data_IF_322747614670
#
_entry.id   IF_322747614670
#
_cell.length_a   1.000
_cell.length_b   1.000
_cell.length_c   1.000
_cell.angle_alpha   90.00
_cell.angle_beta   90.00
_cell.angle_gamma   90.00
#
_symmetry.space_group_name_H-M   'P 1'
#
loop_
_entity.id
_entity.type
_entity.pdbx_description
1 polymer ?
#
# COMPACT_ATOMS: atom_id res chain seq x y z
N UNK A 1 4.52 14.83 11.42
CA UNK A 1 5.24 14.38 9.83
C UNK A 1 4.96 12.90 9.47
N UNK A 2 5.13 11.62 10.22
CA UNK A 2 4.73 10.77 10.06
C UNK A 2 3.12 10.07 9.83
N UNK A 3 2.43 10.64 10.77
CA UNK A 3 1.09 10.23 11.16
C UNK A 3 0.12 11.50 10.15
N UNK A 4 0.44 12.21 9.97
CA UNK A 4 -0.60 13.41 9.10
C UNK A 4 -0.18 12.70 7.61
N UNK A 5 0.72 12.39 7.21
CA UNK A 5 1.31 11.41 5.76
C UNK A 5 0.66 10.26 6.04
N UNK A 6 0.33 9.13 6.70
CA UNK A 6 -1.11 8.42 6.72
C UNK A 6 -2.31 8.69 6.91
N UNK A 7 -2.66 9.81 7.92
CA UNK A 7 -3.85 10.21 7.42
C UNK A 7 -4.47 10.55 6.20
N UNK A 8 -3.58 11.14 5.64
CA UNK A 8 -3.78 11.62 4.45
C UNK A 8 -3.93 11.00 3.36
N UNK A 9 -3.34 9.91 3.16
CA UNK A 9 -2.78 9.00 2.45
C UNK A 9 -4.15 7.79 2.95
N UNK A 10 -4.46 7.23 3.71
CA UNK A 10 -6.10 6.74 3.96
C UNK A 10 -7.07 7.56 3.77
N UNK A 11 -7.43 8.80 3.47
CA UNK A 11 -8.11 9.08 2.90
C UNK A 11 -8.19 9.34 1.71
N UNK A 12 -7.37 9.15 0.40
CA UNK A 12 -7.04 8.44 -0.50
C UNK A 12 -7.58 7.54 -0.78
N UNK A 13 -7.34 6.77 0.10
CA UNK A 13 -7.56 5.19 -0.69
C UNK A 13 -8.97 4.99 -0.20
N UNK A 14 -10.06 5.95 1.02
CA UNK A 14 -11.12 5.79 1.50
C UNK A 14 -11.57 5.02 2.50
N UNK A 15 -10.34 4.91 2.79
CA UNK A 15 -10.16 4.15 4.30
C UNK A 15 -10.24 4.72 5.70
N UNK A 16 -11.12 4.51 6.42
CA UNK A 16 -11.51 5.46 7.66
C UNK A 16 -10.73 4.81 8.84
N UNK A 17 -9.86 3.68 8.75
CA UNK A 17 -9.50 3.47 10.05
C UNK A 17 -8.07 2.57 9.71
N UNK A 18 -7.08 2.63 9.84
CA UNK A 18 -5.80 1.70 9.50
C UNK A 18 -5.88 0.97 10.99
N UNK A 19 -6.25 -0.76 10.47
CA UNK A 19 -6.60 -1.63 11.49
C UNK A 19 -4.77 -2.36 12.14
N UNK A 20 -4.89 -1.98 13.18
CA UNK A 20 -3.72 -2.11 14.24
C UNK A 20 -2.64 -3.02 13.54
N UNK A 21 -2.86 -4.04 13.01
CA UNK A 21 -1.88 -5.75 11.98
C UNK A 21 -1.40 -4.68 10.71
N UNK A 22 -2.11 -3.66 10.17
CA UNK A 22 -2.08 -3.33 9.24
C UNK A 22 -1.33 -2.11 9.34
N UNK A 23 -1.28 -1.50 10.24
CA UNK A 23 -0.44 -0.17 10.62
C UNK A 23 1.08 -0.84 10.93
N UNK A 24 1.38 -1.90 11.58
CA UNK A 24 2.50 -2.45 11.96
C UNK A 24 2.80 -3.13 10.68
N UNK A 25 2.68 -3.79 9.65
CA UNK A 25 3.02 -4.11 8.46
C UNK A 25 3.07 -2.39 7.65
N UNK A 26 2.76 -1.72 7.64
CA UNK A 26 2.82 -0.56 6.77
C UNK A 26 4.39 -0.04 7.62
N UNK A 27 4.79 0.06 9.05
CA UNK A 27 5.57 0.99 9.56
C UNK A 27 7.05 -0.39 9.22
N UNK A 28 6.80 -1.48 9.57
CA UNK A 28 7.73 -2.40 8.72
C UNK A 28 8.25 -1.98 7.64
N UNK A 29 7.23 -1.88 6.55
CA UNK A 29 7.83 -1.64 5.24
C UNK A 29 8.50 -0.10 4.99
N UNK A 30 8.36 0.79 6.08
CA UNK A 30 8.61 1.87 5.86
C UNK A 30 10.19 1.87 6.74
N UNK A 31 10.65 1.19 7.34
CA UNK A 31 11.83 0.58 7.77
C UNK A 31 12.60 0.08 7.14
N UNK A 32 12.36 -0.94 6.01
CA UNK A 32 12.56 -1.69 5.29
C UNK A 32 12.75 -2.65 5.92
N UNK A 33 11.99 -3.36 6.70
CA UNK A 33 12.52 -4.64 7.57
C UNK A 33 11.18 -5.54 6.61
N UNK A 34 11.82 -6.86 6.62
CA UNK A 34 11.20 -8.16 5.86
C UNK A 34 9.93 -8.33 7.15
N UNK A 35 8.63 -8.61 6.55
CA UNK A 35 7.76 -9.13 7.57
C UNK A 35 6.60 -10.19 6.72
N UNK A 36 6.77 -11.30 7.58
CA UNK A 36 5.46 -12.33 7.32
C UNK A 36 4.39 -11.82 8.44
N UNK A 37 3.48 -11.50 7.39
CA UNK A 37 1.72 -11.10 8.47
C UNK A 37 0.89 -12.80 7.77
N UNK A 38 0.45 -12.94 9.07
CA UNK A 38 -0.52 -13.77 8.69
C UNK A 38 -2.18 -13.14 9.01
N UNK A 39 -2.89 -12.86 8.12
CA UNK A 39 -4.10 -12.25 8.62
C UNK A 39 -5.05 -12.77 7.74
N UNK A 40 -6.66 -13.03 8.35
CA UNK A 40 -7.51 -13.72 7.79
C UNK A 40 -7.98 -13.08 6.18
N UNK A 41 -8.58 -13.72 5.49
CA UNK A 41 -9.14 -13.23 4.23
C UNK A 41 -10.44 -12.32 4.76
N UNK A 42 -10.23 -11.03 3.50
CA UNK A 42 -11.07 -9.96 3.91
C UNK A 42 -10.07 -9.17 4.72
N UNK A 43 -8.94 -9.09 5.61
CA UNK A 43 -8.89 -8.41 6.86
C UNK A 43 -8.41 -6.74 5.86
N UNK A 44 -8.07 -7.13 4.94
CA UNK A 44 -7.25 -6.03 3.56
C UNK A 44 -6.03 -5.99 4.32
N UNK A 45 -5.22 -7.01 3.94
CA UNK A 45 -3.39 -7.54 4.08
C UNK A 45 -2.95 -6.68 2.80
N UNK A 46 -3.31 -6.25 1.70
CA UNK A 46 -3.06 -5.37 0.37
C UNK A 46 -2.58 -3.91 0.84
N UNK A 47 -3.79 -3.34 1.83
CA UNK A 47 -4.09 -2.13 2.05
C UNK A 47 -2.32 -1.48 2.41
N UNK A 48 -1.42 -2.06 3.39
CA UNK A 48 -0.24 -1.54 3.95
C UNK A 48 0.99 -1.49 2.62
N UNK A 49 1.10 -2.56 1.75
CA UNK A 49 2.08 -2.56 0.52
C UNK A 49 1.54 -1.05 -0.64
N UNK A 50 0.09 -1.40 -0.50
CA UNK A 50 -0.08 0.03 -1.67
C UNK A 50 -0.25 1.28 -1.36
N UNK A 51 -0.38 1.38 0.12
CA UNK A 51 -0.15 3.18 0.83
C UNK A 51 1.46 3.53 1.05
N UNK A 52 2.19 2.52 0.89
CA UNK A 52 3.64 2.37 0.88
C UNK A 52 4.29 3.59 0.57
N UNK A 53 4.36 3.98 -1.28
CA UNK A 53 4.89 4.85 -1.88
C UNK A 53 4.10 6.15 -2.32
N UNK A 54 2.63 6.22 -1.71
CA UNK A 54 2.22 7.66 -1.48
C UNK A 54 2.68 7.85 -0.03
N UNK A 55 2.59 7.37 1.00
CA UNK A 55 3.19 7.61 2.32
C UNK A 55 4.70 8.37 2.50
N UNK A 56 5.14 7.63 1.84
CA UNK A 56 6.72 7.86 1.37
C UNK A 56 7.17 9.44 0.60
N UNK A 57 6.21 9.15 -0.30
CA UNK A 57 6.15 10.83 -1.02
C UNK A 57 5.32 12.01 -0.45
N UNK A 58 4.79 11.92 0.44
CA UNK A 58 4.02 12.63 1.34
C UNK A 58 5.00 13.43 2.37
N UNK A 59 5.37 11.91 2.80
CA UNK A 59 6.69 12.54 3.87
C UNK A 59 7.95 13.08 3.23
N UNK A 60 7.72 13.24 1.89
CA UNK A 60 9.07 13.59 0.95
C UNK A 60 10.06 12.72 1.51
N UNK A 61 10.20 12.03 1.22
CA UNK A 61 11.89 10.98 1.47
C UNK A 61 12.85 11.13 0.67
N UNK A 62 13.44 11.11 0.63
CA UNK A 62 14.50 11.31 -0.28
C UNK A 62 14.42 10.36 -1.78
N UNK A 63 13.83 9.31 -1.87
CA UNK A 63 13.70 8.24 -2.56
C UNK A 63 12.38 8.29 -3.39
N UNK A 64 12.20 9.74 -4.31
CA UNK A 64 10.66 10.01 -4.94
C UNK A 64 10.94 8.89 -6.16
N UNK A 65 11.40 7.94 -6.30
CA UNK A 65 11.04 6.93 -7.44
C UNK A 65 10.87 5.43 -6.84
N UNK A 66 10.66 5.75 -5.75
CA UNK A 66 9.94 4.02 -5.47
C UNK A 66 9.05 3.15 -5.99
N UNK A 67 9.24 2.45 -6.35
CA UNK A 67 8.26 1.58 -6.75
C UNK A 67 8.10 -0.33 -6.04
N UNK A 68 6.73 -0.76 -6.04
CA UNK A 68 6.96 -1.97 -5.54
C UNK A 68 6.46 -2.90 -6.16
N UNK A 69 6.98 -4.27 -6.32
CA UNK A 69 6.66 -5.28 -7.15
C UNK A 69 5.85 -6.21 -6.15
N UNK A 70 4.85 -6.33 -6.77
CA UNK A 70 3.96 -7.52 -6.00
C UNK A 70 3.63 -8.71 -6.82
N UNK A 71 3.96 -10.02 -6.32
CA UNK A 71 3.93 -11.45 -6.74
C UNK A 71 2.80 -12.01 -6.66
N UNK A 72 1.51 -11.98 -8.33
CA UNK A 72 0.47 -13.09 -7.24
C UNK A 72 0.28 -14.35 -8.53
N UNK A 73 -0.01 -15.26 -7.96
CA UNK A 73 -0.59 -16.31 -8.82
C UNK A 73 -1.62 -16.34 -9.64
N UNK A 74 -2.67 -15.39 -9.27
CA UNK A 74 -3.76 -15.25 -9.86
C UNK A 74 -3.84 -13.71 -10.52
N UNK A 75 -4.11 -14.33 -12.01
CA UNK A 75 -3.98 -13.01 -13.29
C UNK A 75 -5.37 -12.47 -12.63
N UNK A 76 -6.38 -13.20 -12.81
CA UNK A 76 -7.47 -11.92 -12.02
C UNK A 76 -7.63 -11.30 -11.24
N UNK A 77 -6.76 -11.65 -9.94
CA UNK A 77 -6.61 -10.92 -8.68
C UNK A 77 -5.63 -9.78 -9.33
N UNK A 78 -4.42 -9.82 -10.27
CA UNK A 78 -3.43 -8.68 -10.40
C UNK A 78 -4.45 -7.90 -11.11
N UNK A 79 -5.15 -7.84 -12.53
CA UNK A 79 -6.30 -7.24 -13.22
C UNK A 79 -7.00 -6.23 -11.87
N UNK A 80 -7.82 -7.45 -10.94
CA UNK A 80 -8.63 -6.58 -10.45
C UNK A 80 -7.84 -5.47 -9.30
N UNK A 81 -6.67 -5.72 -8.63
CA UNK A 81 -6.08 -4.64 -7.95
C UNK A 81 -5.34 -3.38 -8.72
N UNK A 82 -4.78 -3.75 -9.76
CA UNK A 82 -4.96 -2.38 -10.36
C UNK A 82 -5.66 -2.02 -11.00
N UNK A 83 -6.96 -2.15 -11.71
CA UNK A 83 -8.33 -1.20 -11.50
C UNK A 83 -8.41 -0.77 -10.42
N UNK A 84 -8.48 -1.02 -9.63
CA UNK A 84 -9.10 -0.16 -8.43
C UNK A 84 -7.51 0.60 -7.81
N UNK A 85 -6.27 0.71 -8.35
CA UNK A 85 -5.52 1.49 -7.90
C UNK A 85 -5.18 2.72 -8.86
N UNK A 86 -5.81 2.14 -10.04
CA UNK A 86 -5.60 3.18 -11.55
C UNK A 86 -6.99 4.33 -11.03
N UNK A 87 -7.84 3.89 -10.71
CA UNK A 87 -9.10 4.67 -10.54
C UNK A 87 -8.51 5.61 -9.07
N UNK A 88 -7.28 5.35 -8.37
CA UNK A 88 -7.05 6.35 -7.50
C UNK A 88 -6.27 7.55 -7.87
N UNK A 89 -6.36 8.69 -7.78
CA UNK A 89 -5.90 9.67 -8.26
C UNK A 89 -4.32 10.02 -7.84
N UNK A 90 -2.60 9.76 -8.90
CA UNK A 90 -1.44 9.98 -8.38
C UNK A 90 -1.17 8.76 -8.40
N UNK A 91 -2.16 7.84 -8.16
CA UNK A 91 -1.81 5.90 -8.28
C UNK A 91 -1.73 5.49 -9.59
N UNK A 92 -0.06 5.20 -10.14
CA UNK A 92 -0.23 3.67 -11.13
C UNK A 92 0.19 2.25 -10.98
N UNK A 93 -0.83 1.75 -11.18
CA UNK A 93 -0.37 0.35 -11.30
C UNK A 93 -0.27 -0.77 -12.49
N UNK A 94 0.48 -1.33 -12.74
CA UNK A 94 0.33 -2.28 -14.39
C UNK A 94 0.80 -3.59 -13.70
N UNK A 95 0.22 -4.67 -14.18
CA UNK A 95 0.22 -6.28 -14.26
C UNK A 95 0.95 -6.86 -15.36
N UNK A 96 1.99 -7.90 -15.49
CA UNK A 96 1.77 -8.30 -16.55
C UNK A 96 2.29 -9.81 -16.07
N UNK A 97 1.67 -10.51 -16.67
CA UNK A 97 1.13 -12.24 -17.00
C UNK A 97 2.19 -12.74 -17.92
#
# INVERSE_FOLDING_TARGET
MATDAKKKVSELFNVSNVKKEQEQMLEMLLRRQDCIAVLPTGYGKSLPYQMLVPVRREMKTSDMNCKIIVCSPLMALMRDQCERLNSIPGIRAVYKG
#
